data_IF_325919752174
#
_entry.id   IF_325919752174
#
_cell.length_a   1.000
_cell.length_b   1.000
_cell.length_c   1.000
_cell.angle_alpha   90.00
_cell.angle_beta   90.00
_cell.angle_gamma   90.00
#
_symmetry.space_group_name_H-M   'P 1'
#
loop_
_entity.id
_entity.type
_entity.pdbx_description
1 polymer ?
#
# COMPACT_ATOMS: atom_id res chain seq x y z
N UNK A 1 16.40 21.83 31.48
CA UNK A 1 17.14 20.22 31.50
C UNK A 1 16.31 19.74 30.40
N UNK A 2 16.83 19.78 28.87
CA UNK A 2 16.19 19.50 27.86
C UNK A 2 16.93 18.04 27.65
N UNK A 3 15.91 16.48 27.78
CA UNK A 3 16.35 15.33 27.26
C UNK A 3 15.53 15.19 25.86
N UNK A 4 16.54 14.79 24.88
CA UNK A 4 16.53 14.28 23.44
C UNK A 4 16.18 12.83 23.29
N UNK A 5 16.42 12.04 24.25
CA UNK A 5 16.86 10.77 24.08
C UNK A 5 14.89 10.09 23.69
N UNK A 6 15.41 9.41 22.83
CA UNK A 6 14.11 8.87 22.18
C UNK A 6 14.44 7.07 22.81
N UNK A 7 13.32 6.74 23.64
CA UNK A 7 13.07 5.41 24.32
C UNK A 7 12.57 4.48 22.77
N UNK A 8 13.32 3.34 22.98
CA UNK A 8 12.80 2.52 21.94
C UNK A 8 11.91 1.18 22.81
N UNK A 9 11.59 0.58 22.14
CA UNK A 9 10.51 -0.21 23.33
C UNK A 9 10.94 -1.27 23.49
N UNK A 10 12.05 -1.80 23.00
CA UNK A 10 13.07 -2.94 23.50
C UNK A 10 13.61 -3.04 24.74
N UNK A 11 13.64 -1.95 25.03
CA UNK A 11 14.80 -1.07 26.17
C UNK A 11 14.05 -1.02 27.20
N UNK A 12 12.54 -1.13 27.24
CA UNK A 12 11.31 -0.72 28.21
C UNK A 12 10.59 -1.95 28.42
N UNK A 13 10.57 -3.06 27.72
CA UNK A 13 9.72 -4.66 27.43
C UNK A 13 10.22 -4.81 29.10
N UNK A 14 10.85 -4.69 29.70
CA UNK A 14 11.14 -5.25 31.26
C UNK A 14 10.61 -4.61 32.36
N UNK A 15 10.63 -3.34 32.05
CA UNK A 15 10.04 -2.16 33.08
C UNK A 15 9.08 -2.15 33.28
N UNK A 16 8.03 -1.99 31.91
CA UNK A 16 6.70 -1.73 31.72
C UNK A 16 5.79 -3.00 31.67
N UNK A 17 4.30 -2.73 31.54
CA UNK A 17 3.72 -3.84 31.51
C UNK A 17 3.44 -4.46 30.82
N UNK A 18 2.90 -5.45 30.26
CA UNK A 18 2.98 -5.97 28.86
C UNK A 18 1.85 -5.91 28.18
N UNK A 19 0.35 -5.35 29.00
CA UNK A 19 -0.46 -4.59 27.67
C UNK A 19 -0.11 -3.40 27.60
N UNK A 20 1.06 -2.64 28.34
CA UNK A 20 1.33 -1.16 28.27
C UNK A 20 2.01 -1.37 26.74
N UNK A 21 3.56 -2.15 26.52
CA UNK A 21 4.21 -2.42 25.83
C UNK A 21 3.68 -3.01 24.38
N UNK A 22 2.59 -3.78 24.58
CA UNK A 22 1.86 -3.93 23.13
C UNK A 22 0.58 -3.01 22.80
N UNK A 23 -0.22 -2.39 23.29
CA UNK A 23 -0.44 -1.07 22.92
C UNK A 23 0.85 -0.15 22.14
N UNK A 24 1.62 0.19 23.10
CA UNK A 24 2.58 0.92 22.59
C UNK A 24 3.59 0.47 20.86
N UNK A 25 3.65 -0.56 21.24
CA UNK A 25 4.40 -1.27 19.49
C UNK A 25 3.28 -1.09 18.66
N UNK A 26 1.80 -1.68 19.24
CA UNK A 26 0.45 -1.01 17.92
C UNK A 26 0.42 0.33 17.59
N UNK A 27 0.70 0.93 18.75
CA UNK A 27 0.89 2.77 18.10
C UNK A 27 1.49 3.01 17.65
N UNK A 28 3.18 2.57 17.29
CA UNK A 28 4.35 2.51 16.82
C UNK A 28 4.13 1.50 15.13
N UNK A 29 3.41 0.63 14.95
CA UNK A 29 2.92 0.30 14.03
C UNK A 29 2.12 0.92 12.89
N UNK A 30 1.24 1.24 13.99
CA UNK A 30 0.25 2.32 13.01
C UNK A 30 0.97 3.61 12.70
N UNK A 31 1.29 3.85 13.28
CA UNK A 31 2.36 5.57 13.45
C UNK A 31 3.26 5.21 12.09
N UNK A 32 3.44 4.43 12.20
CA UNK A 32 4.94 4.12 10.57
C UNK A 32 3.51 3.26 9.41
N UNK A 33 2.50 3.41 9.69
CA UNK A 33 1.88 3.01 8.58
C UNK A 33 0.59 4.78 8.02
N UNK A 34 0.31 5.01 9.24
CA UNK A 34 -0.34 6.77 8.59
C UNK A 34 0.72 7.91 8.22
N UNK A 35 2.20 7.43 8.36
CA UNK A 35 2.63 7.77 7.45
C UNK A 35 2.57 7.99 6.15
N UNK A 36 2.36 6.99 5.29
CA UNK A 36 2.31 5.95 3.94
C UNK A 36 0.89 6.19 3.40
N UNK A 37 1.03 6.17 2.13
CA UNK A 37 -0.34 6.24 1.08
C UNK A 37 -0.22 4.52 0.95
N UNK A 38 -1.38 4.50 1.36
CA UNK A 38 -2.04 2.73 1.64
C UNK A 38 -2.81 2.92 0.22
N UNK A 39 -2.67 1.68 -0.59
CA UNK A 39 -3.86 1.49 -1.88
C UNK A 39 -3.98 -0.07 -1.94
N UNK A 40 -4.78 -0.34 -2.38
CA UNK A 40 -5.24 -1.47 -2.64
C UNK A 40 -4.73 -2.39 -4.21
N UNK A 41 -4.60 -3.46 -4.29
CA UNK A 41 -4.43 -4.30 -5.38
C UNK A 41 -5.67 -4.46 -6.36
N UNK A 42 -5.11 -3.82 -7.57
CA UNK A 42 -6.64 -3.80 -8.78
C UNK A 42 -7.33 -4.84 -9.04
N UNK A 43 -6.62 -6.14 -8.68
CA UNK A 43 -7.04 -7.25 -8.90
C UNK A 43 -8.29 -7.78 -7.80
N UNK A 44 -9.35 -7.75 -8.33
CA UNK A 44 -10.99 -7.95 -7.27
C UNK A 44 -10.32 -9.30 -6.55
N UNK A 45 -10.08 -10.03 -7.48
CA UNK A 45 -10.26 -11.72 -6.55
C UNK A 45 -8.46 -11.82 -5.51
N UNK A 46 -7.71 -10.44 -5.51
CA UNK A 46 -6.68 -10.47 -4.56
C UNK A 46 -7.50 -9.35 -3.50
N UNK A 47 -7.42 -7.93 -3.97
CA UNK A 47 -7.70 -6.59 -3.52
C UNK A 47 -6.89 -6.61 -1.99
N UNK A 48 -5.32 -7.14 -2.13
CA UNK A 48 -4.53 -7.26 -0.97
C UNK A 48 -4.26 -5.75 -1.26
N UNK A 49 -3.69 -5.24 0.62
CA UNK A 49 -3.47 -3.83 1.11
C UNK A 49 -1.96 -3.51 0.74
N UNK A 50 -1.88 -2.70 0.28
CA UNK A 50 0.00 -1.99 -0.17
C UNK A 50 -0.06 -0.97 0.61
N UNK A 51 1.45 -0.84 0.98
CA UNK A 51 2.12 0.43 1.59
C UNK A 51 2.57 0.84 0.54
N UNK A 52 2.66 2.65 0.06
CA UNK A 52 3.93 3.35 -0.79
C UNK A 52 4.61 4.01 0.51
N UNK A 53 5.89 3.60 0.64
CA UNK A 53 6.78 3.55 1.63
C UNK A 53 7.72 4.84 0.98
N UNK A 54 8.05 5.02 -0.39
CA UNK A 54 9.25 5.64 -1.03
C UNK A 54 7.97 7.23 -0.66
N UNK A 55 7.24 7.51 -1.59
CA UNK A 55 6.83 8.55 -1.95
C UNK A 55 7.24 9.17 -3.86
N UNK A 56 8.25 7.84 -4.21
CA UNK A 56 8.43 7.87 -5.47
C UNK A 56 7.21 7.70 -6.45
N UNK A 57 7.29 8.25 -7.60
CA UNK A 57 6.43 8.16 -8.42
C UNK A 57 6.74 7.01 -9.00
N UNK A 58 6.12 5.65 -8.57
CA UNK A 58 6.06 4.47 -9.11
C UNK A 58 5.09 4.20 -10.10
N UNK A 59 5.59 3.64 -10.89
CA UNK A 59 4.43 3.67 -12.47
C UNK A 59 3.82 2.06 -12.62
N UNK A 60 4.62 0.98 -12.26
CA UNK A 60 4.72 -0.38 -12.79
C UNK A 60 5.22 -0.51 -11.43
N UNK A 61 4.09 -2.09 -10.83
CA UNK A 61 4.23 -2.72 -10.00
C UNK A 61 3.88 -3.92 -9.56
N UNK A 62 4.63 -4.71 -9.30
CA UNK A 62 4.10 -6.41 -8.83
C UNK A 62 3.31 -6.26 -7.72
N UNK A 63 2.47 -6.83 -7.38
CA UNK A 63 1.66 -7.28 -5.96
C UNK A 63 2.04 -8.46 -5.38
N UNK A 64 2.85 -8.24 -4.23
CA UNK A 64 3.11 -9.50 -2.93
C UNK A 64 2.53 -10.37 -2.97
N UNK A 65 1.05 -10.48 -3.19
CA UNK A 65 -0.20 -11.56 -3.03
C UNK A 65 0.16 -12.25 -4.24
N UNK A 66 -0.25 -11.72 -5.19
CA UNK A 66 -1.09 -12.57 -6.47
C UNK A 66 0.13 -12.29 -7.52
N UNK A 67 1.53 -11.42 -7.62
CA UNK A 67 2.48 -11.48 -8.32
C UNK A 67 2.37 -10.72 -9.59
N UNK A 68 0.94 -10.31 -10.14
CA UNK A 68 0.37 -9.73 -11.13
C UNK A 68 1.23 -8.60 -11.34
N UNK A 69 1.85 -7.70 -12.40
CA UNK A 69 2.02 -6.52 -12.70
C UNK A 69 0.62 -5.75 -12.54
N UNK A 70 0.76 -4.37 -12.31
CA UNK A 70 -0.45 -3.84 -12.18
C UNK A 70 0.32 -2.37 -12.21
N UNK A 71 -0.50 -0.86 -12.76
CA UNK A 71 0.02 0.40 -13.10
C UNK A 71 -0.56 1.14 -11.95
N UNK A 72 0.70 1.53 -10.77
CA UNK A 72 -0.08 2.32 -9.49
C UNK A 72 -0.63 3.84 -9.71
N UNK A 73 -0.12 4.61 -10.94
CA UNK A 73 -0.87 5.60 -10.90
C UNK A 73 -2.35 5.55 -11.38
N UNK A 74 -2.38 4.59 -12.71
CA UNK A 74 -4.12 4.84 -12.94
C UNK A 74 -4.79 3.52 -12.03
N UNK A 75 -4.05 2.84 -11.00
CA UNK A 75 -4.43 2.02 -10.32
C UNK A 75 -5.47 0.54 -11.32
N UNK A 76 -4.96 0.44 -12.48
CA UNK A 76 -5.36 -0.82 -12.96
C UNK A 76 -4.58 -1.82 -13.33
N UNK A 77 -4.87 -3.10 -14.17
CA UNK A 77 -3.85 -4.30 -14.85
C UNK A 77 -3.08 -2.93 -15.41
N UNK A 78 -1.39 -4.10 -15.40
CA UNK A 78 -0.92 -3.51 -16.04
C UNK A 78 -0.93 -3.05 -17.85
N UNK A 79 -1.03 -1.83 -18.92
CA UNK A 79 -1.46 -1.62 -19.69
C UNK A 79 0.18 -1.38 -20.38
N UNK A 80 0.36 -2.64 -21.10
CA UNK A 80 1.76 -2.52 -22.01
C UNK A 80 1.87 -1.34 -23.00
N UNK A 81 2.47 -1.23 -23.23
CA UNK A 81 2.81 -0.17 -24.58
C UNK A 81 2.19 1.19 -24.68
N UNK A 82 1.83 1.74 -23.47
CA UNK A 82 0.99 3.00 -23.90
C UNK A 82 1.14 3.70 -22.48
N UNK A 83 1.65 5.07 -22.47
CA UNK A 83 1.59 5.47 -21.08
C UNK A 83 0.46 6.06 -20.59
N UNK A 84 0.75 6.02 -19.31
CA UNK A 84 -0.88 6.55 -18.24
C UNK A 84 -1.69 7.31 -19.34
N UNK A 85 -1.00 8.54 -19.80
CA UNK A 85 -1.88 9.77 -20.43
C UNK A 85 -2.62 9.03 -21.46
N UNK A 86 -1.57 8.49 -22.39
CA UNK A 86 -2.30 7.77 -23.24
C UNK A 86 -3.08 6.77 -23.22
N UNK A 87 -3.28 5.74 -22.44
CA UNK A 87 -4.11 4.71 -21.66
C UNK A 87 -5.37 5.92 -20.81
N UNK A 88 -5.35 6.77 -20.64
CA UNK A 88 -6.68 7.27 -19.90
C UNK A 88 -6.95 8.25 -21.18
N UNK A 89 -6.69 8.53 -22.20
CA UNK A 89 -7.25 9.12 -23.46
C UNK A 89 -8.18 8.38 -24.50
N UNK A 90 -7.62 7.05 -24.05
CA UNK A 90 -8.41 5.99 -24.56
C UNK A 90 -10.05 5.74 -23.80
N UNK A 91 -9.76 5.67 -22.66
CA UNK A 91 -10.66 5.43 -21.70
C UNK A 91 -10.46 4.27 -21.43
N UNK A 92 -9.19 3.75 -21.04
CA UNK A 92 -8.44 2.28 -20.75
C UNK A 92 -9.27 1.74 -19.47
N UNK A 93 -8.85 3.13 -18.86
CA UNK A 93 -9.41 2.73 -17.36
C UNK A 93 -10.82 2.23 -17.15
N UNK A 94 -11.52 3.01 -17.62
CA UNK A 94 -13.06 2.73 -17.86
C UNK A 94 -13.73 1.44 -18.33
N UNK A 95 -13.03 1.39 -19.61
CA UNK A 95 -13.35 -0.29 -20.42
C UNK A 95 -12.64 -1.55 -19.40
N UNK A 96 -11.38 -1.54 -18.82
CA UNK A 96 -10.99 -2.04 -17.75
C UNK A 96 -11.44 -2.60 -16.28
N UNK A 97 -12.44 -1.51 -15.93
CA UNK A 97 -13.18 -1.56 -14.67
C UNK A 97 -14.30 -2.62 -15.69
N UNK A 98 -15.32 -1.99 -16.44
CA UNK A 98 -16.00 -2.97 -17.00
C UNK A 98 -15.87 -4.66 -17.22
N UNK A 99 -14.61 -4.55 -17.79
CA UNK A 99 -14.06 -6.36 -17.58
C UNK A 99 -13.75 -7.08 -16.69
N UNK A 100 -13.34 -6.52 -15.71
CA UNK A 100 -13.10 -7.27 -14.74
C UNK A 100 -14.46 -7.48 -13.84
N UNK A 101 -15.45 -6.42 -13.85
CA UNK A 101 -17.01 -6.79 -13.45
C UNK A 101 -17.65 -8.12 -14.41
N UNK A 102 -17.11 -8.11 -15.60
CA UNK A 102 -17.95 -8.97 -15.92
C UNK A 102 -16.87 -10.74 -15.69
N UNK A 103 -15.89 -10.56 -15.20
CA UNK A 103 -14.64 -12.11 -15.17
C UNK A 103 -15.96 -12.51 -13.72
N UNK A 104 -16.14 -11.76 -12.75
CA UNK A 104 -16.90 -12.59 -11.90
C UNK A 104 -18.10 -12.77 -11.49
N UNK A 105 -18.92 -12.83 -12.65
CA UNK A 105 -19.86 -13.86 -12.80
C UNK A 105 -20.29 -15.45 -12.94
#
# INVERSE_FOLDING_TARGET
MNCEAVLEPHLCHEIIPKQVFARWEIALSRALIFGSKIFYCPYKDCAAVMVDDNGEIVTESECPNCHRLFCCQCNVSWHVGLDCKEFQRLGGGERQRRFDDDRTC
#
